data_IF_881903949699
#
_entry.id   IF_881903949699
#
_cell.length_a   1.000
_cell.length_b   1.000
_cell.length_c   1.000
_cell.angle_alpha   90.00
_cell.angle_beta   90.00
_cell.angle_gamma   90.00
#
_symmetry.space_group_name_H-M   'P 1'
#
loop_
_entity.id
_entity.type
_entity.pdbx_description
1 polymer ?
#
# COMPACT_ATOMS: atom_id res chain seq x y z
N UNK A 1 1.59 16.62 22.70
CA UNK A 1 0.92 16.51 21.62
C UNK A 1 2.52 15.83 20.62
N UNK A 2 2.42 14.51 19.93
CA UNK A 2 2.85 13.78 18.88
C UNK A 2 2.64 14.79 17.94
N UNK A 3 3.74 16.02 17.25
CA UNK A 3 3.81 16.79 16.43
C UNK A 3 4.03 15.75 14.58
N UNK A 4 2.56 15.09 14.31
CA UNK A 4 2.56 14.91 13.04
C UNK A 4 3.09 15.50 12.14
N UNK A 5 4.30 15.15 11.19
CA UNK A 5 4.71 15.93 9.82
C UNK A 5 4.34 15.52 8.84
N UNK A 6 3.01 16.14 8.28
CA UNK A 6 2.42 15.76 6.48
C UNK A 6 3.70 15.98 5.66
N UNK A 7 3.89 14.95 4.98
CA UNK A 7 4.80 15.03 4.09
C UNK A 7 4.32 15.22 2.56
N UNK A 8 4.16 16.40 2.43
CA UNK A 8 3.72 16.79 1.40
C UNK A 8 4.57 16.16 0.17
N UNK A 9 3.86 15.67 -0.87
CA UNK A 9 4.52 15.33 -1.84
C UNK A 9 4.78 15.55 -3.21
N UNK A 10 5.81 15.85 -3.99
CA UNK A 10 5.60 15.88 -5.33
C UNK A 10 6.46 14.72 -5.84
N UNK A 11 7.68 14.76 -5.49
CA UNK A 11 8.68 13.74 -5.77
C UNK A 11 9.81 13.40 -4.77
N UNK A 12 9.70 12.69 -3.35
CA UNK A 12 10.31 12.48 -2.40
C UNK A 12 10.68 11.16 -2.72
N UNK A 13 12.15 10.90 -3.32
CA UNK A 13 12.72 9.46 -3.17
C UNK A 13 12.31 8.69 -2.30
N UNK A 14 11.51 7.50 -2.68
CA UNK A 14 11.30 6.18 -1.46
C UNK A 14 12.76 5.86 -1.10
N UNK A 15 13.40 5.86 -1.50
CA UNK A 15 14.61 5.25 -0.64
C UNK A 15 14.34 6.06 0.87
N UNK A 16 14.15 7.78 0.76
CA UNK A 16 14.03 8.67 1.88
C UNK A 16 13.42 7.67 2.87
N UNK A 17 12.12 7.30 2.31
CA UNK A 17 10.73 6.66 3.16
C UNK A 17 10.84 5.38 3.66
N UNK A 18 11.49 4.47 2.99
CA UNK A 18 12.15 3.05 3.15
C UNK A 18 12.71 3.49 4.81
N UNK A 19 13.64 4.01 5.08
CA UNK A 19 14.24 4.52 6.41
C UNK A 19 13.89 5.59 7.21
N UNK A 20 12.82 5.58 6.84
CA UNK A 20 11.44 6.72 8.11
C UNK A 20 10.83 5.31 9.14
N UNK A 21 11.60 5.97 10.73
CA UNK A 21 11.22 4.82 11.19
C UNK A 21 9.65 4.55 11.15
N UNK A 22 9.18 6.33 11.02
CA UNK A 22 7.47 6.56 11.32
C UNK A 22 6.74 5.39 10.21
N UNK A 23 6.93 5.43 9.11
CA UNK A 23 7.03 4.79 7.85
C UNK A 23 6.97 3.29 7.97
N UNK A 24 8.13 2.96 8.64
CA UNK A 24 8.41 1.30 8.51
C UNK A 24 7.33 0.63 9.82
N UNK A 25 6.97 1.77 11.03
CA UNK A 25 6.07 1.28 12.19
C UNK A 25 4.48 1.35 11.62
N UNK A 26 4.38 2.22 10.56
CA UNK A 26 2.93 2.09 10.26
C UNK A 26 2.73 1.35 8.93
N UNK A 27 3.41 1.31 7.81
CA UNK A 27 3.35 0.90 6.60
C UNK A 27 3.63 -0.61 6.62
N UNK A 28 5.01 -1.09 7.16
CA UNK A 28 5.66 -1.75 6.58
C UNK A 28 5.39 -3.70 7.66
N UNK A 29 5.10 -2.70 9.30
CA UNK A 29 5.15 -3.81 10.23
C UNK A 29 3.40 -3.37 10.58
N UNK A 30 2.69 -3.53 9.58
CA UNK A 30 1.45 -3.56 10.05
C UNK A 30 1.14 -4.69 10.23
N UNK A 31 -0.28 -4.94 10.83
CA UNK A 31 -0.77 -6.27 10.88
C UNK A 31 -1.66 -6.43 9.74
N UNK A 32 -2.24 -5.60 9.09
CA UNK A 32 -3.19 -5.83 7.83
C UNK A 32 -2.36 -5.91 6.48
N UNK A 33 -2.52 -6.69 5.36
CA UNK A 33 -2.06 -6.18 4.02
C UNK A 33 -2.56 -4.97 3.87
N UNK A 34 -1.57 -3.92 3.26
CA UNK A 34 -1.86 -2.54 2.38
C UNK A 34 -1.52 -2.63 1.14
N UNK A 35 -1.82 -1.85 0.42
CA UNK A 35 -1.67 -1.68 -1.42
C UNK A 35 -1.00 -0.20 -1.50
N UNK A 36 -0.70 0.17 -1.95
CA UNK A 36 -0.65 1.54 -2.61
C UNK A 36 -1.18 1.15 -4.42
N UNK A 37 -2.16 2.03 -4.81
CA UNK A 37 -3.09 1.95 -6.33
C UNK A 37 -2.80 2.73 -6.49
N UNK A 38 -2.75 3.03 -8.08
CA UNK A 38 -2.11 4.08 -9.12
C UNK A 38 -3.95 4.30 -9.23
N UNK A 39 -4.33 5.42 -9.15
CA UNK A 39 -5.43 6.06 -9.28
C UNK A 39 -6.56 5.79 -9.91
N UNK A 40 -5.94 5.70 -11.28
CA UNK A 40 -6.84 5.79 -12.75
C UNK A 40 -6.44 4.44 -12.93
N UNK A 41 -5.58 3.55 -13.08
CA UNK A 41 -5.52 2.25 -13.92
C UNK A 41 -5.77 1.05 -12.67
N UNK A 42 -6.12 1.59 -11.32
CA UNK A 42 -5.87 0.51 -10.53
C UNK A 42 -5.37 -0.70 -9.97
N UNK A 43 -4.03 -0.11 -10.84
CA UNK A 43 -2.50 -1.16 -10.43
C UNK A 43 -1.68 -1.29 -9.28
N UNK A 44 -1.53 -1.70 -8.92
CA UNK A 44 -0.73 -2.16 -7.29
C UNK A 44 0.52 -1.54 -7.68
N UNK A 45 0.90 -0.08 -7.06
CA UNK A 45 2.14 0.32 -7.37
C UNK A 45 3.08 -0.14 -6.24
N UNK A 46 2.93 -0.54 -5.01
CA UNK A 46 3.88 -0.99 -3.95
C UNK A 46 2.45 -1.83 -2.75
N UNK A 47 3.25 -2.59 -2.24
CA UNK A 47 2.69 -3.16 -0.76
C UNK A 47 3.86 -3.46 0.31
N UNK A 48 2.72 -3.81 1.16
CA UNK A 48 3.56 -3.91 2.80
C UNK A 48 3.91 -5.59 2.84
N UNK A 49 5.10 -5.87 3.72
CA UNK A 49 5.10 -7.19 4.19
C UNK A 49 4.67 -8.13 4.32
N UNK A 50 3.23 -7.51 4.83
CA UNK A 50 1.80 -8.16 5.25
C UNK A 50 1.10 -8.67 4.42
N UNK A 51 1.15 -8.12 2.90
CA UNK A 51 0.10 -8.40 2.03
C UNK A 51 1.10 -9.19 1.14
N UNK A 52 2.63 -9.56 1.21
CA UNK A 52 3.21 -10.48 0.88
C UNK A 52 2.93 -11.68 1.24
N UNK A 53 2.66 -11.54 2.88
CA UNK A 53 2.37 -13.00 3.29
C UNK A 53 1.12 -13.26 3.15
N UNK A 54 -0.06 -12.66 3.24
CA UNK A 54 -1.19 -12.94 3.02
C UNK A 54 -2.37 -13.21 1.65
N UNK A 55 -1.26 -13.19 0.63
CA UNK A 55 -1.27 -13.08 -0.88
C UNK A 55 -0.61 -14.22 -1.41
N UNK A 56 0.62 -14.83 -0.52
CA UNK A 56 1.32 -16.15 -0.56
C UNK A 56 2.31 -15.90 -1.78
N UNK A 57 2.96 -14.56 -1.69
CA UNK A 57 3.87 -14.18 -2.98
C UNK A 57 5.48 -13.97 -2.68
N UNK A 58 5.95 -14.33 -3.30
CA UNK A 58 7.58 -14.65 -2.80
C UNK A 58 8.27 -13.04 -2.39
N UNK A 59 7.56 -12.46 -3.67
CA UNK A 59 8.70 -10.49 -3.27
C UNK A 59 7.56 -9.87 -3.80
N UNK A 60 7.79 -8.65 -3.25
CA UNK A 60 6.85 -7.32 -3.86
C UNK A 60 6.20 -7.61 -5.28
N UNK A 61 7.39 -7.91 -6.07
CA UNK A 61 7.17 -7.36 -7.78
C UNK A 61 6.23 -8.31 -8.37
N UNK A 62 6.14 -9.68 -7.53
CA UNK A 62 4.90 -10.68 -8.06
C UNK A 62 3.99 -10.06 -8.18
N UNK A 63 3.33 -9.08 -7.02
CA UNK A 63 2.27 -8.03 -7.08
C UNK A 63 2.25 -6.84 -7.43
N UNK A 64 3.12 -6.39 -7.28
CA UNK A 64 3.17 -4.71 -8.52
C UNK A 64 2.60 -5.01 -10.05
N UNK A 65 1.97 -3.99 -10.65
CA UNK A 65 1.41 -3.70 -11.75
C UNK A 65 0.44 -4.87 -11.88
N UNK A 66 -0.34 -5.90 -10.99
CA UNK A 66 -1.24 -6.74 -10.86
C UNK A 66 -2.79 -5.31 -10.81
N UNK A 67 -4.03 -5.49 -11.68
CA UNK A 67 -4.94 -5.43 -11.03
C UNK A 67 -5.56 -5.25 -9.51
N UNK A 68 -5.70 -4.45 -9.10
CA UNK A 68 -6.49 -4.81 -7.27
C UNK A 68 -7.89 -4.84 -7.38
N UNK A 69 -8.18 -4.65 -8.54
CA UNK A 69 -9.97 -5.07 -8.74
C UNK A 69 -10.67 -6.00 -8.72
N UNK A 70 -9.94 -7.41 -8.44
CA UNK A 70 -10.71 -8.91 -8.16
C UNK A 70 -10.81 -8.99 -6.90
N UNK A 71 -9.84 -8.31 -6.07
CA UNK A 71 -9.98 -8.23 -4.90
C UNK A 71 -10.39 -7.51 -3.91
N UNK A 72 -11.10 -6.56 -4.57
CA UNK A 72 -11.94 -5.48 -3.76
C UNK A 72 -13.67 -6.21 -3.78
N UNK A 73 -13.68 -6.03 -2.76
CA UNK A 73 -15.20 -6.52 -2.76
C UNK A 73 -16.11 -5.42 -2.94
N UNK A 74 -16.31 -5.54 -4.65
CA UNK A 74 -17.53 -4.77 -5.24
C UNK A 74 -18.95 -5.35 -4.52
N UNK A 75 -18.97 -5.17 -3.28
CA UNK A 75 -20.38 -5.19 -2.78
C UNK A 75 -21.40 -4.16 -4.34
N UNK A 76 -22.36 -5.21 -4.59
CA UNK A 76 -23.38 -4.15 -5.04
C UNK A 76 -23.48 -3.29 -4.47
N UNK A 77 -23.47 -1.48 -4.87
CA UNK A 77 -23.67 -0.77 -4.21
C UNK A 77 -25.32 -0.41 -3.96
N UNK A 78 -25.90 -1.35 -3.75
CA UNK A 78 -27.43 -0.90 -3.23
C UNK A 78 -27.61 -0.03 -2.43
N UNK A 79 -27.98 1.36 -2.74
CA UNK A 79 -28.19 2.37 -2.67
C UNK A 79 -29.39 2.12 -2.43
N UNK A 80 -29.95 1.91 -1.38
CA UNK A 80 -31.44 1.87 -1.01
C UNK A 80 -31.44 2.81 0.35
#
# INVERSE_FOLDING_TARGET
>A
MRKFQFIENKKINRNLLSDNPLFKAVFEDSQEALFFLDAVSFKIVDCNQKAIELFQAEQKIDLINNSALPFMPLSPLNFA
#
